data_IF_093863915103
#
_entry.id   IF_093863915103
#
_cell.length_a   1.000
_cell.length_b   1.000
_cell.length_c   1.000
_cell.angle_alpha   90.00
_cell.angle_beta   90.00
_cell.angle_gamma   90.00
#
_symmetry.space_group_name_H-M   'P 1'
#
loop_
_entity.id
_entity.type
_entity.pdbx_description
1 polymer ?
#
# COMPACT_ATOMS: atom_id res chain seq x y z
N UNK A 1 10.06 -45.93 13.12
CA UNK A 1 8.86 -45.80 13.01
C UNK A 1 8.63 -44.26 12.31
N UNK A 2 8.86 -44.63 10.65
CA UNK A 2 8.40 -43.53 10.12
C UNK A 2 6.63 -42.83 10.09
N UNK A 3 6.49 -41.47 10.13
CA UNK A 3 5.32 -41.69 10.25
C UNK A 3 4.82 -41.35 8.66
N UNK A 4 3.51 -41.43 8.13
CA UNK A 4 3.10 -41.76 7.01
C UNK A 4 3.33 -40.61 6.05
N UNK A 5 3.68 -40.34 5.21
CA UNK A 5 3.35 -39.53 4.43
C UNK A 5 1.67 -38.73 4.29
N UNK A 6 1.03 -39.20 4.58
CA UNK A 6 -0.44 -39.12 4.75
C UNK A 6 -0.71 -38.31 5.69
N UNK A 7 -0.18 -38.76 6.67
CA UNK A 7 -0.46 -38.74 8.58
C UNK A 7 0.66 -37.41 8.51
N UNK A 8 1.33 -37.09 7.64
CA UNK A 8 2.11 -35.60 7.38
C UNK A 8 1.24 -34.46 6.83
N UNK A 9 0.75 -35.25 5.82
CA UNK A 9 -0.30 -34.41 5.00
C UNK A 9 -1.80 -33.70 5.43
N UNK A 10 -2.11 -34.69 6.51
CA UNK A 10 -3.65 -34.37 7.90
C UNK A 10 -2.96 -33.71 8.40
N UNK A 11 -1.74 -33.30 8.91
CA UNK A 11 -1.44 -31.89 10.01
C UNK A 11 -0.68 -31.00 9.72
N UNK A 12 -0.41 -30.99 8.17
CA UNK A 12 0.70 -30.06 7.47
C UNK A 12 -0.13 -28.97 7.14
N UNK A 13 -1.39 -29.63 5.90
CA UNK A 13 -2.24 -29.05 5.27
C UNK A 13 -2.93 -27.99 5.88
N UNK A 14 -3.91 -28.25 7.13
CA UNK A 14 -5.09 -27.61 7.45
C UNK A 14 -4.01 -25.96 8.27
N UNK A 15 -2.45 -26.18 8.76
CA UNK A 15 -1.54 -25.20 9.05
C UNK A 15 -1.28 -24.38 8.05
N UNK A 16 -0.82 -25.19 6.70
CA UNK A 16 -0.53 -24.32 5.78
C UNK A 16 -1.56 -22.81 5.09
N UNK A 17 -2.39 -23.53 5.44
CA UNK A 17 -4.11 -23.32 4.84
C UNK A 17 -4.73 -22.09 5.83
N UNK A 18 -4.52 -22.46 7.25
CA UNK A 18 -4.52 -21.54 8.59
C UNK A 18 -3.57 -20.35 8.17
N UNK A 19 -2.49 -20.27 7.38
CA UNK A 19 -0.91 -19.51 7.27
C UNK A 19 -1.50 -18.73 6.15
N UNK A 20 -1.96 -19.00 5.34
CA UNK A 20 -2.75 -18.41 3.89
C UNK A 20 -3.82 -18.12 4.54
N UNK A 21 -4.20 -17.83 5.44
CA UNK A 21 -5.61 -17.02 5.94
C UNK A 21 -5.05 -15.67 6.51
N UNK A 22 -3.85 -15.49 6.81
CA UNK A 22 -3.64 -14.80 8.16
C UNK A 22 -2.92 -13.62 6.86
N UNK A 23 -3.50 -12.36 6.64
CA UNK A 23 -2.80 -11.68 5.51
C UNK A 23 -1.47 -11.07 6.39
N UNK A 24 -0.61 -10.97 5.57
CA UNK A 24 0.87 -10.53 6.00
C UNK A 24 1.09 -9.10 6.26
N UNK A 25 1.84 -8.47 7.03
CA UNK A 25 1.86 -7.27 7.57
C UNK A 25 2.42 -6.31 6.74
N UNK A 26 2.43 -5.57 6.06
CA UNK A 26 3.12 -4.67 5.02
C UNK A 26 3.82 -3.25 5.85
N UNK A 27 5.05 -2.79 5.24
CA UNK A 27 5.54 -1.85 5.65
C UNK A 27 5.63 -1.21 4.45
N UNK A 28 5.64 -0.23 3.75
CA UNK A 28 5.35 0.80 2.50
C UNK A 28 5.96 1.87 2.82
N UNK A 29 7.07 2.19 1.95
CA UNK A 29 7.81 3.66 2.30
C UNK A 29 7.65 4.61 1.06
N UNK A 30 6.91 5.38 1.13
CA UNK A 30 6.58 6.69 0.01
C UNK A 30 7.55 7.66 0.33
N UNK A 31 8.92 7.23 -0.78
CA UNK A 31 9.52 8.25 -0.77
C UNK A 31 9.14 9.80 -0.91
N UNK A 32 8.00 10.00 -2.03
CA UNK A 32 7.86 11.09 -2.41
C UNK A 32 8.31 12.14 -3.57
N UNK A 33 8.39 12.56 -3.63
CA UNK A 33 9.92 13.70 -4.14
C UNK A 33 10.88 13.97 -3.47
N UNK A 34 11.85 12.85 -2.88
CA UNK A 34 12.86 13.13 -2.73
C UNK A 34 13.48 12.04 -3.06
N UNK A 35 15.46 12.33 -3.18
CA UNK A 35 16.37 11.53 -2.92
C UNK A 35 16.83 11.66 -5.00
N UNK A 36 17.66 12.00 -4.84
CA UNK A 36 18.40 11.99 -6.81
C UNK A 36 18.50 10.30 -6.61
N UNK A 37 19.42 9.89 -7.92
CA UNK A 37 19.26 8.44 -8.54
C UNK A 37 20.42 7.53 -7.03
N UNK A 38 21.69 8.18 -6.73
CA UNK A 38 22.49 7.97 -6.57
C UNK A 38 22.33 7.64 -4.47
N UNK A 39 21.60 8.55 -4.19
CA UNK A 39 20.63 8.73 -2.66
C UNK A 39 19.69 7.56 -2.60
N UNK A 40 18.56 7.65 -3.98
CA UNK A 40 18.10 6.66 -3.69
C UNK A 40 18.19 4.91 -3.61
N UNK A 41 19.58 4.99 -3.99
CA UNK A 41 20.41 3.07 -4.32
C UNK A 41 20.80 3.13 -3.25
N UNK A 42 22.00 4.19 -2.41
CA UNK A 42 22.16 3.74 -0.95
C UNK A 42 21.23 3.77 0.01
N UNK A 43 20.35 4.28 -0.32
CA UNK A 43 19.11 4.38 0.41
C UNK A 43 18.23 2.66 0.35
N UNK A 44 18.37 2.32 -0.78
CA UNK A 44 17.57 1.00 -0.74
C UNK A 44 18.81 -0.13 -0.28
N UNK A 45 19.74 0.24 -0.54
CA UNK A 45 20.54 -0.99 -0.08
C UNK A 45 20.71 -1.35 1.13
N UNK A 46 20.74 -0.22 2.02
CA UNK A 46 20.24 0.24 3.32
C UNK A 46 19.21 -0.50 4.42
N UNK A 47 18.41 -0.40 3.45
CA UNK A 47 16.82 -0.71 3.71
C UNK A 47 16.95 -2.27 3.48
N UNK A 48 17.54 -2.99 2.62
CA UNK A 48 17.67 -3.91 2.28
C UNK A 48 18.62 -4.94 3.60
N UNK A 49 19.77 -4.30 3.86
CA UNK A 49 20.42 -4.70 4.87
C UNK A 49 19.67 -4.86 6.03
N UNK A 50 19.33 -3.42 6.73
CA UNK A 50 19.02 -3.41 8.10
C UNK A 50 17.13 -4.14 8.23
N UNK A 51 16.53 -4.73 7.46
CA UNK A 51 15.44 -5.16 7.18
C UNK A 51 15.59 -7.19 7.03
N UNK A 52 17.01 -7.28 6.98
CA UNK A 52 17.04 -9.11 6.34
C UNK A 52 16.22 -9.71 8.06
N UNK A 53 15.81 -10.74 7.34
CA UNK A 53 15.15 -11.65 8.08
C UNK A 53 13.39 -11.14 8.61
N UNK A 54 13.44 -9.62 8.56
CA UNK A 54 12.13 -9.74 8.63
C UNK A 54 11.06 -10.56 8.04
N UNK A 55 9.53 -11.05 8.87
CA UNK A 55 8.61 -11.52 8.23
C UNK A 55 7.71 -10.78 7.66
N UNK A 56 8.00 -9.43 7.86
CA UNK A 56 6.74 -8.49 7.14
C UNK A 56 7.60 -8.75 5.47
N UNK A 57 6.48 -7.92 5.32
CA UNK A 57 6.71 -7.27 3.67
C UNK A 57 6.95 -5.80 3.73
N UNK A 58 8.18 -5.74 3.05
CA UNK A 58 8.60 -4.37 2.82
C UNK A 58 8.35 -3.79 1.43
N UNK A 59 8.01 -2.95 1.11
CA UNK A 59 8.22 -2.30 0.20
C UNK A 59 8.48 -0.72 -0.13
N UNK A 60 9.23 -0.33 -1.33
CA UNK A 60 9.66 1.05 -0.98
C UNK A 60 8.98 1.63 -2.65
N UNK A 61 8.86 2.72 -2.53
CA UNK A 61 8.28 3.70 -3.58
C UNK A 61 8.79 4.68 -3.93
N UNK A 62 10.38 4.58 -4.96
CA UNK A 62 11.05 5.74 -5.18
C UNK A 62 10.54 6.89 -6.38
N UNK A 63 11.38 7.95 -6.39
CA UNK A 63 10.97 8.68 -7.87
C UNK A 63 11.07 7.96 -8.97
N UNK A 64 9.85 8.48 -9.71
CA UNK A 64 10.38 7.14 -11.26
C UNK A 64 11.69 7.97 -12.06
N UNK A 65 12.55 8.85 -11.24
CA UNK A 65 14.27 9.21 -12.01
C UNK A 65 14.80 8.38 -11.55
N UNK A 66 14.54 7.13 -10.38
CA UNK A 66 15.74 6.41 -9.65
C UNK A 66 14.99 4.90 -9.89
N UNK A 67 13.78 5.18 -10.21
CA UNK A 67 13.08 3.84 -9.70
C UNK A 67 13.54 2.32 -10.48
N UNK A 68 13.83 2.23 -11.81
CA UNK A 68 14.67 1.32 -12.32
C UNK A 68 15.90 0.60 -11.72
N UNK A 69 16.79 2.29 -11.80
CA UNK A 69 18.39 1.93 -11.20
C UNK A 69 17.92 1.12 -9.36
N UNK A 70 17.03 1.77 -8.77
CA UNK A 70 16.79 1.56 -7.37
C UNK A 70 16.35 -0.19 -7.66
N UNK A 71 15.49 -0.20 -8.36
CA UNK A 71 15.21 -1.74 -8.82
C UNK A 71 16.32 -2.97 -8.89
N UNK A 72 17.46 -2.32 -9.99
CA UNK A 72 18.06 -3.11 -10.36
C UNK A 72 19.33 -3.43 -9.13
N UNK A 73 19.52 -2.45 -8.15
CA UNK A 73 20.10 -2.33 -6.99
C UNK A 73 19.59 -4.08 -5.90
N UNK A 74 18.83 -3.80 -6.05
CA UNK A 74 17.48 -4.57 -4.69
C UNK A 74 17.17 -5.80 -5.70
N UNK A 75 17.73 -6.33 -7.22
CA UNK A 75 17.05 -7.65 -7.68
C UNK A 75 17.21 -8.85 -6.97
N UNK A 76 16.63 -9.33 -6.50
CA UNK A 76 16.24 -10.93 -6.00
C UNK A 76 16.48 -10.63 -4.48
N UNK A 77 16.12 -9.18 -3.63
CA UNK A 77 15.64 -9.17 -2.46
C UNK A 77 14.85 -9.25 -1.80
N UNK A 78 14.39 -9.36 -0.72
CA UNK A 78 13.04 -9.44 0.07
C UNK A 78 12.52 -8.38 0.05
N UNK A 79 12.94 -7.17 -0.61
CA UNK A 79 12.37 -5.53 -0.35
C UNK A 79 11.65 -5.51 -1.20
N UNK A 80 10.48 -4.91 -1.79
CA UNK A 80 9.84 -4.98 -2.72
C UNK A 80 10.37 -3.39 -3.31
N UNK A 81 9.36 -3.44 -4.19
CA UNK A 81 9.68 -1.60 -4.88
C UNK A 81 7.89 -2.03 -5.87
N UNK A 82 8.07 -0.21 -6.19
CA UNK A 82 6.58 0.07 -6.54
C UNK A 82 6.98 1.58 -7.63
N UNK A 83 6.04 2.09 -7.95
CA UNK A 83 5.55 3.02 -8.50
C UNK A 83 5.19 4.33 -7.54
N UNK A 84 4.70 5.37 -7.48
CA UNK A 84 4.07 6.31 -7.00
C UNK A 84 3.02 7.26 -7.68
N UNK A 85 3.15 6.56 -8.63
CA UNK A 85 1.55 6.91 -10.01
C UNK A 85 1.44 6.17 -11.09
N UNK A 86 0.41 6.18 -11.74
CA UNK A 86 0.62 5.71 -12.72
C UNK A 86 -0.78 6.18 -13.71
N UNK A 87 -0.18 6.60 -15.25
CA UNK A 87 -1.13 7.13 -15.92
C UNK A 87 -2.13 5.86 -16.44
N UNK A 88 -3.37 6.70 -17.13
CA UNK A 88 -4.32 5.89 -17.15
C UNK A 88 -4.23 5.00 -18.53
N UNK A 89 -3.59 5.32 -19.67
CA UNK A 89 -3.20 4.82 -20.82
C UNK A 89 -1.70 4.14 -20.96
N UNK A 90 -1.76 3.22 -21.85
CA UNK A 90 -1.02 2.18 -22.13
C UNK A 90 0.70 3.12 -23.05
N UNK A 91 0.10 3.89 -23.98
CA UNK A 91 0.76 4.77 -24.76
C UNK A 91 -0.03 6.05 -25.43
N UNK A 92 0.78 6.15 -26.02
CA UNK A 92 0.44 7.79 -26.93
C UNK A 92 0.74 9.22 -26.60
N UNK A 93 0.09 10.08 -27.06
CA UNK A 93 0.68 11.35 -26.89
C UNK A 93 0.54 12.21 -25.59
N UNK A 94 0.80 11.41 -24.61
CA UNK A 94 1.04 12.02 -23.01
C UNK A 94 2.12 12.42 -22.74
N UNK A 95 2.82 13.66 -23.14
CA UNK A 95 4.21 14.22 -22.61
C UNK A 95 4.22 14.18 -21.62
N UNK A 96 5.52 12.88 -21.00
CA UNK A 96 5.68 13.89 -19.21
C UNK A 96 5.22 12.37 -18.28
N UNK A 97 3.66 11.63 -18.95
CA UNK A 97 3.36 10.58 -18.34
C UNK A 97 4.13 9.55 -18.15
N UNK A 98 3.82 8.36 -17.11
CA UNK A 98 4.45 7.18 -17.04
C UNK A 98 3.72 6.48 -17.03
N UNK A 99 3.40 5.16 -17.92
CA UNK A 99 2.18 4.09 -17.93
C UNK A 99 2.45 3.16 -17.13
N UNK A 100 1.32 2.56 -17.13
CA UNK A 100 1.46 0.84 -16.51
C UNK A 100 2.60 0.02 -17.08
N UNK A 101 2.54 0.06 -18.93
CA UNK A 101 3.40 -1.07 -19.68
C UNK A 101 4.69 -0.41 -19.16
N UNK A 102 5.09 0.53 -18.76
CA UNK A 102 6.32 0.94 -18.69
C UNK A 102 6.62 0.94 -17.01
N UNK A 103 6.25 0.82 -16.30
CA UNK A 103 6.21 0.46 -14.75
C UNK A 103 6.33 -0.91 -14.38
N UNK A 104 5.33 -2.15 -14.90
CA UNK A 104 5.72 -3.59 -14.96
C UNK A 104 6.56 -4.05 -16.28
N UNK A 105 7.47 -2.94 -17.08
CA UNK A 105 8.58 -3.37 -17.67
C UNK A 105 10.10 -3.62 -16.58
N UNK A 106 9.86 -2.78 -15.93
CA UNK A 106 11.03 -3.04 -14.72
C UNK A 106 10.60 -3.96 -13.54
N UNK A 107 9.90 -4.61 -14.10
CA UNK A 107 9.43 -5.56 -12.95
C UNK A 107 9.05 -4.74 -11.48
N UNK A 108 8.12 -3.64 -11.36
CA UNK A 108 7.73 -3.26 -10.30
C UNK A 108 6.21 -3.88 -9.99
N UNK A 109 6.33 -4.55 -8.65
CA UNK A 109 5.00 -4.77 -8.53
C UNK A 109 3.66 -4.02 -7.74
N UNK A 110 4.38 -2.88 -7.26
CA UNK A 110 3.60 -2.10 -6.62
C UNK A 110 2.78 -0.45 -7.21
N UNK A 111 1.73 -0.15 -7.28
CA UNK A 111 1.55 1.32 -7.62
C UNK A 111 0.64 2.02 -6.75
N UNK A 112 1.07 3.24 -6.33
CA UNK A 112 0.18 4.01 -5.71
C UNK A 112 -0.32 4.72 -5.97
N UNK A 113 -1.93 4.49 -6.19
CA UNK A 113 -2.60 5.65 -6.69
C UNK A 113 -4.06 6.20 -5.78
N UNK A 114 -3.92 7.44 -5.97
CA UNK A 114 -4.88 8.46 -5.62
C UNK A 114 -4.56 8.78 -4.21
N UNK A 115 -3.05 8.75 -4.44
CA UNK A 115 -2.76 9.68 -2.83
C UNK A 115 -3.22 10.86 -2.68
N UNK A 116 -3.13 11.28 -1.51
CA UNK A 116 -3.70 12.90 -1.19
C UNK A 116 -3.06 13.98 -1.71
N UNK A 117 -1.84 14.06 -2.16
CA UNK A 117 -0.89 14.78 -2.48
C UNK A 117 -1.11 14.90 -3.96
N UNK A 118 -1.73 13.91 -4.00
CA UNK A 118 -1.94 14.03 -6.26
C UNK A 118 -3.42 14.35 -6.02
N UNK A 119 -4.21 13.93 -5.07
CA UNK A 119 -5.80 14.21 -5.34
C UNK A 119 -5.44 16.10 -5.37
N UNK A 120 -4.77 16.63 -4.42
CA UNK A 120 -4.61 17.93 -4.07
C UNK A 120 -4.00 18.55 -5.15
N UNK A 121 -3.11 18.48 -5.16
CA UNK A 121 -2.16 19.04 -6.04
C UNK A 121 -2.07 19.36 -7.65
N UNK A 122 -2.22 18.05 -7.85
CA UNK A 122 -2.53 16.94 -9.71
C UNK A 122 -3.62 17.26 -10.16
N UNK A 123 -4.44 16.96 -9.20
CA UNK A 123 -5.98 17.16 -10.11
C UNK A 123 -6.49 15.57 -10.32
N UNK A 124 -5.80 14.73 -9.53
CA UNK A 124 -6.62 13.14 -9.56
C UNK A 124 -8.00 13.24 -8.51
N UNK A 125 -8.78 13.13 -9.77
CA UNK A 125 -10.38 13.29 -9.44
C UNK A 125 -10.67 12.04 -9.55
N UNK A 126 -11.94 11.45 -8.48
CA UNK A 126 -12.51 9.81 -8.65
C UNK A 126 -12.52 9.52 -9.96
N UNK A 127 -12.44 10.23 -10.84
CA UNK A 127 -12.76 9.83 -12.48
C UNK A 127 -10.98 9.30 -12.89
N UNK A 128 -10.90 9.96 -12.64
CA UNK A 128 -8.67 9.39 -12.49
C UNK A 128 -8.45 8.10 -12.03
N UNK A 129 -9.07 8.14 -10.68
CA UNK A 129 -8.09 6.86 -10.05
C UNK A 129 -8.86 6.45 -10.12
N UNK A 130 -10.12 5.81 -10.82
CA UNK A 130 -11.00 4.67 -11.18
C UNK A 130 -9.88 4.14 -12.40
N UNK A 131 -9.45 5.06 -13.42
CA UNK A 131 -9.07 5.09 -14.51
C UNK A 131 -7.36 4.47 -14.16
N UNK A 132 -6.89 4.97 -13.05
CA UNK A 132 -5.29 4.36 -12.58
C UNK A 132 -5.67 2.85 -12.13
N UNK A 133 -7.22 2.84 -11.42
CA UNK A 133 -6.90 1.37 -10.92
C UNK A 133 -6.69 0.41 -12.10
N UNK A 134 -7.92 0.95 -12.98
CA UNK A 134 -7.98 -0.03 -14.18
C UNK A 134 -6.82 -0.32 -15.12
N UNK A 135 -6.12 0.78 -15.08
CA UNK A 135 -4.36 0.55 -15.86
C UNK A 135 -3.54 -0.17 -14.97
N UNK A 136 -3.23 -0.02 -13.72
CA UNK A 136 -2.67 -0.73 -12.43
C UNK A 136 -2.87 -2.38 -12.73
N UNK A 137 -4.18 -3.14 -12.90
CA UNK A 137 -4.72 -4.12 -12.92
C UNK A 137 -4.52 -4.58 -14.22
N UNK A 138 -4.88 -4.11 -15.53
CA UNK A 138 -4.32 -4.29 -16.83
C UNK A 138 -3.33 -4.70 -16.98
N UNK A 139 -1.93 -4.02 -16.53
CA UNK A 139 -0.51 -4.26 -16.52
C UNK A 139 0.20 -5.21 -15.33
N UNK A 140 -0.74 -6.21 -14.53
CA UNK A 140 -0.24 -6.61 -13.92
C UNK A 140 0.11 -6.35 -12.09
N UNK A 141 0.07 -4.98 -11.88
CA UNK A 141 0.26 -4.33 -10.99
C UNK A 141 -0.59 -4.24 -9.75
N UNK A 142 0.05 -4.34 -8.61
CA UNK A 142 -0.53 -4.25 -7.28
C UNK A 142 -1.22 -3.02 -6.52
N UNK A 143 -2.23 -2.79 -6.68
CA UNK A 143 -2.48 -1.15 -6.59
C UNK A 143 -2.75 -1.21 -5.01
N UNK A 144 -2.08 -0.22 -4.36
CA UNK A 144 -1.95 0.51 -3.02
C UNK A 144 -3.05 1.84 -3.25
N UNK A 145 -4.58 1.74 -3.21
CA UNK A 145 -5.22 2.51 -3.64
C UNK A 145 -5.68 3.50 -2.17
N UNK A 146 -5.31 4.86 -2.47
CA UNK A 146 -4.96 5.79 -0.64
C UNK A 146 -6.97 6.40 -1.15
N UNK A 147 -7.66 6.29 0.11
CA UNK A 147 -8.56 7.14 0.45
C UNK A 147 -8.48 7.77 1.97
N UNK A 148 -9.26 8.73 2.11
CA UNK A 148 -8.97 9.70 3.21
C UNK A 148 -9.97 10.67 2.90
N UNK A 149 -10.73 11.47 3.98
CA UNK A 149 -11.31 12.43 4.42
C UNK A 149 -10.42 13.69 5.18
N UNK A 150 -10.78 14.83 4.57
CA UNK A 150 -10.38 16.31 4.96
C UNK A 150 -10.73 16.85 6.38
N UNK A 151 -10.08 17.65 7.14
CA UNK A 151 -10.66 18.11 7.92
C UNK A 151 -11.95 18.71 8.37
N UNK A 152 -12.27 19.40 7.43
CA UNK A 152 -13.79 20.16 6.91
C UNK A 152 -14.55 18.18 7.00
N UNK A 153 -14.42 17.44 6.76
CA UNK A 153 -15.54 16.17 6.21
C UNK A 153 -15.54 15.34 7.03
N UNK A 154 -13.71 15.32 8.14
CA UNK A 154 -14.37 15.06 9.60
C UNK A 154 -15.24 15.37 10.47
N UNK A 155 -15.03 17.25 10.43
CA UNK A 155 -15.48 17.77 11.48
C UNK A 155 -17.20 18.02 11.60
N UNK A 156 -17.62 17.57 9.95
CA UNK A 156 -19.18 17.63 9.87
C UNK A 156 -19.40 16.11 9.91
N UNK A 157 -18.64 14.83 10.44
CA UNK A 157 -18.64 13.47 10.52
C UNK A 157 -19.24 12.66 8.96
N UNK A 158 -18.74 13.15 8.10
CA UNK A 158 -18.63 12.77 6.33
C UNK A 158 -17.77 12.01 6.45
N UNK A 159 -16.82 11.27 7.16
CA UNK A 159 -15.85 10.07 7.06
C UNK A 159 -16.35 9.11 5.88
N UNK A 160 -17.43 8.77 6.70
CA UNK A 160 -17.98 7.56 6.54
C UNK A 160 -18.34 7.53 4.73
N UNK A 161 -19.18 8.96 4.32
CA UNK A 161 -19.76 9.30 3.37
C UNK A 161 -17.99 9.41 2.42
N UNK A 162 -17.74 10.01 2.19
CA UNK A 162 -16.33 10.23 1.96
C UNK A 162 -15.93 8.98 1.49
N UNK A 163 -15.16 8.13 2.42
CA UNK A 163 -14.64 6.56 1.90
C UNK A 163 -15.85 5.53 1.26
N UNK A 164 -16.70 5.69 1.80
CA UNK A 164 -17.45 5.06 0.63
C UNK A 164 -17.50 5.49 -0.66
N UNK A 165 -17.84 6.79 -1.28
CA UNK A 165 -17.80 7.11 -1.98
C UNK A 165 -16.61 7.41 -3.35
N UNK A 166 -15.12 7.19 -2.69
CA UNK A 166 -14.07 6.79 -2.69
C UNK A 166 -13.94 5.35 -3.37
N UNK A 167 -14.42 4.40 -2.31
CA UNK A 167 -14.22 3.00 -2.65
C UNK A 167 -15.30 2.98 -4.13
N UNK A 168 -16.02 3.40 -4.04
CA UNK A 168 -17.26 2.87 -4.85
C UNK A 168 -16.94 3.20 -6.05
N UNK A 169 -16.65 4.48 -6.27
CA UNK A 169 -16.06 5.40 -7.59
C UNK A 169 -14.98 4.06 -8.27
N UNK A 170 -13.61 4.15 -7.40
CA UNK A 170 -12.35 3.64 -7.80
C UNK A 170 -12.66 2.07 -8.32
N UNK A 171 -13.52 1.24 -7.47
CA UNK A 171 -13.73 -0.03 -7.20
C UNK A 171 -15.03 -0.68 -8.40
N UNK A 172 -15.50 0.40 -9.18
CA UNK A 172 -16.74 0.24 -10.03
C UNK A 172 -15.99 -0.11 -11.80
N UNK A 173 -16.09 -1.71 -12.31
CA UNK A 173 -16.01 -2.54 -12.72
C UNK A 173 -14.89 -3.36 -13.06
N UNK A 174 -14.24 -3.34 -11.23
CA UNK A 174 -13.39 -4.04 -10.63
C UNK A 174 -13.52 -5.69 -10.86
N UNK A 175 -13.13 -6.50 -10.89
CA UNK A 175 -13.92 -7.93 -10.27
C UNK A 175 -13.10 -8.26 -9.17
N UNK A 176 -13.86 -9.25 -8.68
CA UNK A 176 -13.51 -9.95 -7.04
C UNK A 176 -12.32 -10.73 -7.22
N UNK A 177 -11.48 -11.74 -8.22
CA UNK A 177 -10.71 -11.43 -8.49
C UNK A 177 -9.17 -10.47 -8.79
N UNK A 178 -9.72 -9.20 -8.93
CA UNK A 178 -8.45 -8.07 -9.22
C UNK A 178 -8.42 -7.24 -7.68
N UNK A 179 -9.51 -7.36 -7.33
CA UNK A 179 -9.55 -6.87 -5.56
C UNK A 179 -8.78 -7.31 -4.98
N UNK A 180 -8.73 -8.74 -4.91
CA UNK A 180 -8.04 -9.97 -3.90
C UNK A 180 -6.35 -9.41 -4.00
N UNK A 181 -5.97 -8.60 -4.68
CA UNK A 181 -4.46 -8.22 -4.44
C UNK A 181 -4.67 -6.44 -4.55
N UNK A 182 -5.38 -6.24 -3.79
CA UNK A 182 -5.20 -4.81 -3.57
C UNK A 182 -4.85 -4.22 -2.46
N UNK A 183 -4.27 -3.31 -1.91
CA UNK A 183 -3.69 -2.68 -0.70
C UNK A 183 -4.66 -1.48 -0.88
N UNK A 184 -5.37 -1.29 0.37
CA UNK A 184 -5.62 -0.12 0.69
C UNK A 184 -5.59 1.04 1.69
N UNK A 185 -4.98 2.31 1.23
CA UNK A 185 -4.17 2.76 2.62
C UNK A 185 -5.40 3.70 2.84
N UNK A 186 -5.43 3.96 4.46
CA UNK A 186 -6.14 5.24 4.89
C UNK A 186 -4.90 6.41 5.07
N UNK A 187 -5.75 7.31 4.69
CA UNK A 187 -5.05 8.55 4.64
C UNK A 187 -5.75 9.69 5.45
N UNK A 188 -6.09 9.64 6.95
CA UNK A 188 -6.60 10.57 7.19
C UNK A 188 -5.82 12.32 6.81
N UNK A 189 -6.80 12.78 6.18
CA UNK A 189 -5.58 14.22 5.50
C UNK A 189 -5.58 15.28 6.98
N UNK A 190 -6.79 15.01 7.37
CA UNK A 190 -6.58 16.60 8.97
C UNK A 190 -5.35 15.71 9.93
N UNK A 191 -4.76 14.87 9.52
CA UNK A 191 -3.92 13.98 10.55
C UNK A 191 -2.60 14.23 9.75
N UNK A 192 -2.39 14.88 8.95
CA UNK A 192 -1.09 15.00 7.90
C UNK A 192 -0.63 15.96 8.06
N UNK A 193 0.91 16.49 8.69
CA UNK A 193 1.37 17.29 8.51
C UNK A 193 0.88 18.60 9.33
N UNK A 194 -0.28 18.17 9.80
CA UNK A 194 -0.83 19.27 10.76
C UNK A 194 -0.74 19.57 11.85
N UNK A 195 0.08 18.69 12.81
CA UNK A 195 0.60 18.30 14.52
C UNK A 195 -0.78 17.35 15.02
N UNK A 196 -1.81 17.55 14.35
CA UNK A 196 -2.55 16.75 15.11
C UNK A 196 -2.93 15.18 14.56
N UNK A 197 -2.25 14.11 15.25
CA UNK A 197 -2.08 12.90 15.16
C UNK A 197 -3.22 12.01 15.33
N UNK A 198 -4.17 11.58 14.42
CA UNK A 198 -4.97 10.59 14.37
C UNK A 198 -4.73 9.53 15.43
N UNK A 199 -5.60 9.57 16.38
CA UNK A 199 -5.31 8.18 17.29
C UNK A 199 -5.48 6.63 16.97
N UNK A 200 -4.73 5.68 17.67
CA UNK A 200 -5.08 4.02 16.75
C UNK A 200 -6.64 3.87 16.65
N UNK A 201 -7.51 4.26 17.82
CA UNK A 201 -8.79 3.74 17.32
C UNK A 201 -9.63 4.80 16.74
N UNK A 202 -9.15 6.03 16.44
CA UNK A 202 -9.84 6.43 14.67
C UNK A 202 -9.13 5.44 13.96
N UNK A 203 -7.88 5.48 13.49
CA UNK A 203 -7.49 4.56 12.44
C UNK A 203 -8.57 3.46 12.24
N UNK A 204 -8.89 2.34 13.22
CA UNK A 204 -9.24 1.06 13.45
C UNK A 204 -10.72 1.57 12.95
N UNK A 205 -11.50 2.56 13.51
CA UNK A 205 -12.85 2.90 12.96
C UNK A 205 -13.24 2.71 11.53
N UNK A 206 -11.86 3.18 11.11
CA UNK A 206 -12.51 3.95 9.52
C UNK A 206 -11.56 2.27 8.77
N UNK A 207 -10.58 1.64 9.31
CA UNK A 207 -10.19 0.27 8.89
C UNK A 207 -11.32 -0.81 8.71
N UNK A 208 -12.14 -0.61 9.63
CA UNK A 208 -13.72 -1.54 10.18
C UNK A 208 -14.63 -0.92 8.88
N UNK A 209 -14.52 0.15 8.38
CA UNK A 209 -15.47 0.57 7.89
C UNK A 209 -15.28 0.63 6.30
N UNK A 210 -14.01 0.33 6.13
CA UNK A 210 -13.46 0.02 4.52
C UNK A 210 -13.61 -1.45 4.14
N UNK A 211 -13.40 -2.30 5.27
CA UNK A 211 -13.36 -3.44 5.44
C UNK A 211 -15.07 -3.91 5.16
N UNK A 212 -15.86 -3.92 5.43
CA UNK A 212 -17.42 -3.74 5.47
C UNK A 212 -17.46 -3.18 3.85
N UNK A 213 -17.05 -2.33 3.59
CA UNK A 213 -17.58 -1.55 2.29
C UNK A 213 -16.94 -2.49 1.33
N UNK A 214 -15.41 -2.82 1.20
CA UNK A 214 -15.33 -3.67 0.44
C UNK A 214 -16.20 -5.22 0.53
N UNK A 215 -16.36 -5.88 1.63
CA UNK A 215 -17.16 -6.71 1.46
C UNK A 215 -18.58 -6.89 0.40
N UNK A 216 -19.25 -5.28 1.33
CA UNK A 216 -20.61 -4.99 0.08
C UNK A 216 -20.31 -4.77 -1.18
N UNK A 217 -19.52 -4.42 -1.69
CA UNK A 217 -18.61 -4.44 -3.34
C UNK A 217 -18.17 -5.78 -3.30
N UNK A 218 -17.93 -6.77 -2.99
CA UNK A 218 -18.00 -8.12 -3.61
C UNK A 218 -18.05 -9.20 -2.94
N UNK A 219 -17.71 -9.54 -1.74
CA UNK A 219 -17.81 -10.40 -0.70
C UNK A 219 -16.90 -10.63 0.47
N UNK A 220 -17.54 -11.35 1.47
CA UNK A 220 -16.45 -11.90 2.80
C UNK A 220 -15.19 -12.01 2.51
N UNK A 221 -15.06 -13.01 1.52
CA UNK A 221 -14.01 -13.49 1.19
C UNK A 221 -12.85 -12.66 1.07
N UNK A 222 -13.34 -11.81 -0.43
CA UNK A 222 -11.97 -10.95 -1.24
C UNK A 222 -11.91 -9.79 0.15
N UNK A 223 -12.99 -8.94 1.37
CA UNK A 223 -12.71 -8.21 2.05
C UNK A 223 -11.36 -9.15 3.21
N UNK A 224 -11.52 -9.84 3.40
CA UNK A 224 -10.46 -11.09 3.94
C UNK A 224 -9.04 -11.34 3.83
N UNK A 225 -8.80 -10.94 2.53
CA UNK A 225 -8.01 -10.64 1.64
C UNK A 225 -6.90 -9.54 1.68
N UNK A 226 -7.60 -8.62 1.01
CA UNK A 226 -7.48 -7.09 1.35
C UNK A 226 -6.96 -6.75 2.46
N UNK A 227 -5.47 -5.85 2.27
CA UNK A 227 -4.77 -5.29 3.35
C UNK A 227 -5.12 -4.09 3.04
N UNK A 228 -4.89 -3.64 4.57
CA UNK A 228 -6.05 -2.24 5.26
C UNK A 228 -4.33 -1.39 5.44
N UNK A 229 -3.68 -0.44 5.33
CA UNK A 229 -2.71 0.27 5.69
C UNK A 229 -2.99 1.46 6.26
N UNK A 230 -2.33 1.91 7.51
CA UNK A 230 -2.39 3.26 7.88
C UNK A 230 -1.50 4.52 7.43
N UNK A 231 -1.88 5.04 6.33
CA UNK A 231 -1.08 6.30 5.93
C UNK A 231 -1.10 7.55 6.51
N UNK A 232 -1.26 7.88 7.42
CA UNK A 232 -1.28 8.84 8.46
C UNK A 232 0.24 9.13 8.91
N UNK A 233 0.84 10.20 10.05
CA UNK A 233 1.98 10.31 10.55
C UNK A 233 2.43 8.88 11.19
N UNK A 234 3.40 8.17 11.14
CA UNK A 234 3.59 7.23 11.17
C UNK A 234 5.44 7.33 11.86
N UNK A 235 5.41 6.88 12.80
CA UNK A 235 7.22 6.96 13.16
C UNK A 235 7.21 6.12 13.71
N UNK A 236 8.97 5.59 13.66
CA UNK A 236 9.09 4.37 15.30
C UNK A 236 8.32 3.93 16.36
N UNK A 237 8.05 5.13 16.77
CA UNK A 237 7.44 4.98 17.93
C UNK A 237 6.31 5.05 18.38
N UNK A 238 4.94 4.90 16.88
CA UNK A 238 3.57 4.69 17.04
C UNK A 238 3.50 4.17 16.37
N UNK A 239 4.52 3.09 15.28
CA UNK A 239 4.00 1.80 14.19
C UNK A 239 3.26 1.25 14.58
N UNK A 240 3.56 0.79 16.09
CA UNK A 240 2.93 -0.62 16.35
C UNK A 240 1.76 -0.39 16.94
N UNK A 241 1.51 0.83 17.66
CA UNK A 241 0.19 1.13 17.86
C UNK A 241 -0.68 0.85 17.16
N UNK A 242 -0.83 1.21 15.80
CA UNK A 242 -1.78 1.48 14.50
C UNK A 242 -1.78 -0.11 13.91
N UNK A 243 -1.26 -0.67 14.07
CA UNK A 243 -1.03 -2.22 13.00
C UNK A 243 -1.22 -3.05 13.96
N UNK A 244 -2.95 -2.88 14.68
CA UNK A 244 -3.50 -3.89 15.16
C UNK A 244 -5.36 -4.13 14.37
N UNK A 245 -5.31 -5.34 14.77
CA UNK A 245 -7.37 -5.14 14.12
C UNK A 245 -7.50 -5.95 13.00
N UNK A 246 -7.72 -4.50 12.33
CA UNK A 246 -8.20 -4.36 10.40
C UNK A 246 -6.85 -3.76 10.10
N UNK A 247 -6.32 -3.33 10.43
CA UNK A 247 -4.91 -2.60 9.76
C UNK A 247 -3.97 -3.29 9.89
N UNK A 248 -3.22 -3.95 8.86
CA UNK A 248 -2.52 -4.69 8.39
C UNK A 248 -0.89 -4.60 8.06
N UNK A 249 -0.87 -2.88 8.45
CA UNK A 249 0.32 -2.08 8.08
C UNK A 249 0.30 -0.57 8.05
N UNK A 250 1.37 -0.24 7.79
CA UNK A 250 1.38 1.09 7.48
C UNK A 250 2.00 1.58 5.98
N UNK A 251 1.59 2.81 5.19
CA UNK A 251 1.77 3.62 4.34
C UNK A 251 2.89 4.64 4.95
N UNK A 252 4.47 4.74 5.02
CA UNK A 252 5.16 5.41 5.25
C UNK A 252 5.98 6.63 4.40
N UNK A 253 5.39 7.98 5.32
CA UNK A 253 5.49 9.09 4.25
C UNK A 253 7.72 9.81 5.16
N UNK A 254 7.65 10.56 5.66
CA UNK A 254 8.79 11.23 5.97
C UNK A 254 10.24 10.23 6.70
N UNK A 255 9.07 9.22 7.20
CA UNK A 255 10.22 8.60 8.46
C UNK A 255 11.10 7.30 7.11
N UNK A 256 10.57 6.80 6.14
CA UNK A 256 11.30 6.26 5.16
C UNK A 256 11.98 6.38 4.19
N UNK A 257 12.69 7.94 4.35
CA UNK A 257 13.54 8.47 4.29
C UNK A 257 15.12 8.34 4.53
N UNK A 258 14.87 7.52 5.91
CA UNK A 258 16.09 7.17 6.63
C UNK A 258 16.33 5.84 6.77
N UNK A 259 17.08 4.92 6.33
CA UNK A 259 17.13 3.00 6.80
C UNK A 259 17.10 3.10 8.12
N UNK A 260 17.41 3.68 9.35
CA UNK A 260 17.23 3.34 10.66
C UNK A 260 15.76 3.32 11.00
N UNK A 261 15.77 4.80 10.81
CA UNK A 261 13.74 5.55 10.99
C UNK A 261 12.67 4.25 10.48
N UNK A 262 12.61 3.76 9.18
CA UNK A 262 12.07 3.11 8.46
C UNK A 262 12.14 1.44 8.81
N UNK A 263 13.40 0.90 8.66
CA UNK A 263 13.88 -0.22 9.74
C UNK A 263 13.49 -0.46 10.86
N UNK A 264 13.21 0.34 11.81
CA UNK A 264 13.05 0.70 13.21
C UNK A 264 11.04 0.65 12.58
N UNK A 265 10.50 1.16 12.40
CA UNK A 265 9.05 1.00 11.91
C UNK A 265 8.97 -0.75 11.45
N UNK A 266 9.31 -0.92 10.65
CA UNK A 266 9.38 -2.44 10.24
C UNK A 266 9.72 -3.47 11.10
N UNK A 267 10.78 -2.92 12.56
CA UNK A 267 10.85 -4.41 13.44
C UNK A 267 9.91 -4.25 14.70
N UNK A 268 8.76 -2.83 14.75
CA UNK A 268 8.13 -3.08 15.54
C UNK A 268 6.82 -3.24 15.44
N UNK A 269 6.11 -3.65 14.03
CA UNK A 269 4.69 -3.96 13.19
C UNK A 269 4.41 -5.60 13.41
#
# INVERSE_FOLDING_TARGET
GGASLEYLEGKVLPGIAALDDLRRKMVAGNWKCHKTVGEAVELAESIVEETNGTLNEVVIFPPFTALETVADAIDGKHVGYGAQDIFSEDEGAYTGAVSGKMIADICAEYVIIGHSERRTLFGDNEVAVAKKLRAAYRNGLKPVLCVGENTEERAEGKTSRKISMQLQNALKGITAREAENMVVAYEPLWAIGSGNAATAADAQEVAVLIRSKIEKIFSEEVARKVRILYGGSVTEKNAADFVQGEIDGVLVGGASLKADSFSAIVRSV
#
